data_IF_078977824726
#
_entry.id   IF_078977824726
#
_cell.length_a   1.000
_cell.length_b   1.000
_cell.length_c   1.000
_cell.angle_alpha   90.00
_cell.angle_beta   90.00
_cell.angle_gamma   90.00
#
_symmetry.space_group_name_H-M   'P 1'
#
loop_
_entity.id
_entity.type
_entity.pdbx_description
1 polymer ?
#
# COMPACT_ATOMS: atom_id res chain seq x y z
N UNK A 1 -35.50 -14.50 -6.27
CA UNK A 1 -34.60 -14.97 -6.44
C UNK A 1 -33.25 -14.06 -5.61
N UNK A 2 -33.26 -13.42 -4.61
CA UNK A 2 -32.32 -13.55 -3.41
C UNK A 2 -31.72 -14.53 -2.65
N UNK A 3 -32.20 -15.34 -2.83
CA UNK A 3 -31.94 -16.72 -1.88
C UNK A 3 -30.93 -17.38 -2.13
N UNK A 4 -30.29 -17.24 -3.31
CA UNK A 4 -29.04 -17.98 -4.48
C UNK A 4 -27.59 -17.15 -3.57
N UNK A 5 -27.68 -15.70 -3.75
CA UNK A 5 -26.92 -15.15 -2.74
C UNK A 5 -26.27 -15.65 -0.98
N UNK A 6 -27.75 -15.51 -0.39
CA UNK A 6 -27.38 -15.68 0.97
C UNK A 6 -26.91 -17.28 0.93
N UNK A 7 -27.14 -18.44 0.43
CA UNK A 7 -26.69 -19.65 0.25
C UNK A 7 -25.21 -20.02 0.08
N UNK A 8 -24.92 -19.31 -1.17
CA UNK A 8 -23.22 -19.08 -1.65
C UNK A 8 -22.42 -18.39 -0.37
N UNK A 9 -23.13 -17.25 0.07
CA UNK A 9 -22.20 -16.95 1.42
C UNK A 9 -21.49 -17.32 2.65
N UNK A 10 -23.20 -18.69 3.23
CA UNK A 10 -23.08 -19.08 3.92
C UNK A 10 -22.12 -20.62 3.42
N UNK A 11 -21.78 -21.17 2.35
CA UNK A 11 -20.83 -22.19 2.05
C UNK A 11 -19.29 -21.40 1.65
N UNK A 12 -19.21 -20.43 1.24
CA UNK A 12 -18.38 -19.54 1.41
C UNK A 12 -17.48 -19.69 2.97
N UNK A 13 -18.40 -18.92 3.72
CA UNK A 13 -18.30 -19.06 5.17
C UNK A 13 -17.67 -19.43 5.72
N UNK A 14 -18.13 -21.31 5.58
CA UNK A 14 -17.77 -22.47 5.98
C UNK A 14 -16.65 -23.07 5.21
N UNK A 15 -16.24 -22.64 3.90
CA UNK A 15 -14.97 -22.76 3.41
C UNK A 15 -13.92 -22.07 4.00
N UNK A 16 -14.12 -20.67 4.48
CA UNK A 16 -12.82 -19.88 4.99
C UNK A 16 -12.71 -20.56 6.65
N UNK A 17 -14.08 -20.75 6.86
CA UNK A 17 -13.81 -21.22 8.75
C UNK A 17 -12.49 -22.58 9.04
N UNK A 18 -13.14 -23.37 7.58
CA UNK A 18 -12.25 -24.84 7.63
C UNK A 18 -10.94 -24.52 7.17
N UNK A 19 -10.75 -23.39 5.89
CA UNK A 19 -9.36 -23.42 5.88
C UNK A 19 -8.51 -22.60 6.95
N UNK A 20 -9.04 -21.96 7.65
CA UNK A 20 -8.55 -21.20 8.88
C UNK A 20 -8.12 -22.14 9.76
N UNK A 21 -9.00 -23.18 9.78
CA UNK A 21 -8.91 -24.36 11.30
C UNK A 21 -7.04 -24.83 10.59
N UNK A 22 -7.29 -25.26 9.10
CA UNK A 22 -6.47 -26.58 8.84
C UNK A 22 -5.26 -25.67 8.89
N UNK A 23 -5.06 -24.32 8.10
CA UNK A 23 -3.84 -23.64 8.83
C UNK A 23 -3.37 -22.90 10.07
N UNK A 24 -4.31 -23.21 10.68
CA UNK A 24 -3.75 -22.48 12.41
C UNK A 24 -4.20 -20.89 12.61
N UNK A 25 -4.58 -20.66 11.25
CA UNK A 25 -5.26 -19.31 11.69
C UNK A 25 -6.78 -18.68 13.42
N UNK A 26 -6.12 -18.29 14.19
CA UNK A 26 -6.88 -17.52 15.19
C UNK A 26 -8.14 -16.59 14.38
N UNK A 27 -9.48 -16.85 13.92
CA UNK A 27 -10.09 -16.03 13.82
C UNK A 27 -10.22 -15.00 14.46
N UNK A 28 -10.12 -13.67 14.00
CA UNK A 28 -10.68 -12.31 15.28
C UNK A 28 -11.75 -11.58 14.59
N UNK A 29 -12.43 -10.75 15.06
CA UNK A 29 -12.86 -9.15 14.87
C UNK A 29 -12.12 -8.08 14.12
N UNK A 30 -12.27 -8.21 12.95
CA UNK A 30 -11.49 -6.65 12.36
C UNK A 30 -12.73 -5.78 12.21
N UNK A 31 -12.13 -4.55 12.32
CA UNK A 31 -12.85 -3.70 12.53
C UNK A 31 -13.25 -2.80 10.83
N UNK A 32 -14.36 -2.24 10.33
CA UNK A 32 -13.71 -1.44 8.81
C UNK A 32 -12.89 -0.74 8.83
N UNK A 33 -12.36 0.23 9.78
CA UNK A 33 -11.29 0.96 9.86
C UNK A 33 -10.17 0.16 9.34
N UNK A 34 -9.66 -0.72 10.31
CA UNK A 34 -8.16 -2.02 10.30
C UNK A 34 -8.47 -2.35 8.85
N UNK A 35 -9.54 -3.02 8.10
CA UNK A 35 -9.97 -3.35 6.90
C UNK A 35 -8.97 -1.90 5.98
N UNK A 36 -9.88 -1.27 6.04
CA UNK A 36 -9.61 0.55 5.36
C UNK A 36 -7.88 0.13 5.16
N UNK A 37 -7.37 0.93 6.69
CA UNK A 37 -6.27 1.13 6.50
C UNK A 37 -5.38 0.31 6.18
N UNK A 38 -5.23 -1.64 6.46
CA UNK A 38 -4.62 -2.38 5.53
C UNK A 38 -4.98 -2.19 4.37
N UNK A 39 -5.83 -1.96 3.24
CA UNK A 39 -5.62 -2.05 2.14
C UNK A 39 -5.33 -0.37 1.91
N UNK A 40 -5.06 0.33 2.19
CA UNK A 40 -5.01 1.88 2.35
C UNK A 40 -3.14 1.83 2.40
N UNK A 41 -2.94 1.65 3.17
CA UNK A 41 -1.52 1.67 4.18
C UNK A 41 -0.26 0.72 2.87
N UNK A 42 -1.10 -0.45 2.35
CA UNK A 42 -0.23 -1.51 1.64
C UNK A 42 -0.12 -0.69 0.10
N UNK A 43 -0.71 0.32 -0.42
CA UNK A 43 -0.94 1.10 -1.43
C UNK A 43 -0.18 1.99 -1.30
N UNK A 44 -0.04 2.46 -0.09
CA UNK A 44 1.20 4.16 0.22
C UNK A 44 2.58 3.22 0.06
N UNK A 45 2.84 2.20 0.95
CA UNK A 45 4.10 1.41 1.23
C UNK A 45 4.50 1.07 0.14
N UNK A 46 3.92 0.63 -0.99
CA UNK A 46 4.30 -0.26 -2.25
C UNK A 46 4.17 1.42 -3.31
N UNK A 47 3.61 2.28 -3.13
CA UNK A 47 3.73 3.62 -4.05
C UNK A 47 5.28 3.99 -3.29
N UNK A 48 5.43 4.02 -1.94
CA UNK A 48 6.43 4.90 -1.58
C UNK A 48 8.03 3.72 -2.11
N UNK A 49 7.62 2.67 -2.07
CA UNK A 49 8.84 1.84 -2.66
C UNK A 49 9.10 2.21 -4.45
N UNK A 50 8.26 1.84 -4.99
CA UNK A 50 8.18 2.97 -6.52
C UNK A 50 8.50 3.73 -6.38
N UNK A 51 8.60 5.28 -5.27
CA UNK A 51 9.51 6.20 -5.64
C UNK A 51 10.94 5.73 -5.52
N UNK A 52 11.07 5.49 -3.89
CA UNK A 52 12.71 4.74 -4.07
C UNK A 52 13.21 4.14 -4.97
N UNK A 53 12.75 3.43 -6.10
CA UNK A 53 13.42 2.53 -6.94
C UNK A 53 13.28 3.75 -8.02
N UNK A 54 13.05 4.98 -7.81
CA UNK A 54 12.93 5.71 -9.61
C UNK A 54 11.93 5.19 -10.56
N UNK A 55 10.80 4.30 -10.36
CA UNK A 55 10.47 4.17 -11.17
C UNK A 55 9.22 5.16 -11.72
N UNK A 56 8.55 5.40 -10.56
CA UNK A 56 7.74 7.30 -10.64
C UNK A 56 8.77 7.86 -9.81
N UNK A 57 8.72 9.29 -11.22
CA UNK A 57 9.54 10.32 -10.72
C UNK A 57 9.01 11.14 -9.40
N UNK A 58 7.60 11.62 -9.20
CA UNK A 58 6.84 12.19 -8.70
C UNK A 58 5.33 11.19 -7.84
N UNK A 59 5.20 11.68 -6.43
CA UNK A 59 4.15 10.67 -5.87
C UNK A 59 2.99 11.22 -6.13
N UNK A 60 2.17 12.60 -6.90
CA UNK A 60 1.21 12.49 -7.83
C UNK A 60 1.06 11.99 -9.13
N UNK A 61 2.10 11.31 -9.66
CA UNK A 61 1.97 10.10 -10.77
C UNK A 61 1.13 8.86 -10.33
N UNK A 62 1.39 8.66 -9.15
CA UNK A 62 0.82 7.51 -8.81
C UNK A 62 -0.54 8.09 -8.45
N UNK A 63 -0.62 9.35 -7.94
CA UNK A 63 -2.08 9.53 -7.42
C UNK A 63 -3.03 9.97 -8.50
N UNK A 64 -2.74 9.90 -9.55
CA UNK A 64 -3.50 10.60 -11.10
C UNK A 64 -3.70 9.30 -11.18
N UNK A 65 -3.02 7.86 -11.45
CA UNK A 65 -3.23 6.45 -12.17
C UNK A 65 -3.79 5.89 -11.15
N UNK A 66 -3.97 6.01 -9.60
CA UNK A 66 -5.02 5.44 -9.43
C UNK A 66 -6.23 6.10 -8.98
N UNK A 67 -6.21 7.46 -9.09
CA UNK A 67 -7.38 8.12 -9.29
C UNK A 67 -8.38 7.46 -10.74
N UNK A 68 -7.60 7.51 -11.92
CA UNK A 68 -8.22 7.46 -13.00
C UNK A 68 -8.07 6.22 -13.42
N UNK A 69 -7.16 5.08 -12.98
CA UNK A 69 -7.34 3.70 -13.13
C UNK A 69 -8.06 2.53 -12.35
N UNK A 70 -8.13 3.11 -11.04
CA UNK A 70 -8.30 2.13 -10.49
C UNK A 70 -9.51 2.44 -9.32
N UNK A 71 -10.07 3.97 -9.62
CA UNK A 71 -11.42 4.21 -9.00
C UNK A 71 -11.11 5.09 -8.04
N UNK A 72 -9.85 4.89 -7.17
CA UNK A 72 -9.48 5.46 -6.24
C UNK A 72 -10.74 6.69 -5.89
N UNK A 73 -11.53 7.18 -4.42
CA UNK A 73 -12.00 8.39 -4.67
C UNK A 73 -11.14 9.80 -4.89
N UNK A 74 -11.43 10.16 -5.76
CA UNK A 74 -11.08 11.44 -6.23
C UNK A 74 -10.49 12.86 -5.06
N UNK A 75 -12.21 13.01 -4.17
CA UNK A 75 -12.10 13.64 -3.22
C UNK A 75 -11.05 13.37 -2.36
N UNK A 76 -10.12 12.49 -2.04
CA UNK A 76 -8.95 11.77 -1.51
C UNK A 76 -8.00 12.20 -1.94
N UNK A 77 -8.14 12.52 -3.27
CA UNK A 77 -6.26 12.77 -3.92
C UNK A 77 -5.16 12.08 -4.06
N UNK A 78 -5.81 10.78 -3.90
CA UNK A 78 -5.15 9.18 -4.45
C UNK A 78 -4.46 8.88 -3.06
N UNK A 79 -3.64 7.47 -2.89
CA UNK A 79 -2.74 7.13 -1.80
C UNK A 79 -2.02 7.91 -1.68
N UNK A 80 -1.20 8.26 -2.08
CA UNK A 80 0.40 9.27 -1.81
C UNK A 80 -0.21 11.02 -0.92
N UNK A 81 -1.46 11.44 -1.65
CA UNK A 81 -2.08 12.29 -0.77
C UNK A 81 -2.54 12.24 -0.14
N UNK A 82 -3.38 11.20 0.10
CA UNK A 82 -3.88 10.49 1.53
C UNK A 82 -3.03 10.60 2.71
N UNK A 83 -2.02 9.78 2.27
CA UNK A 83 -1.11 9.87 3.72
C UNK A 83 -0.54 11.03 3.75
N UNK A 84 0.27 11.45 2.75
CA UNK A 84 0.37 13.45 2.91
C UNK A 84 -0.45 13.58 3.88
N UNK A 85 -1.81 13.74 3.88
CA UNK A 85 -2.73 14.19 5.05
C UNK A 85 -3.04 13.85 5.96
N UNK A 86 -2.48 12.39 6.43
CA UNK A 86 -2.65 11.81 7.78
C UNK A 86 -1.62 11.73 8.31
N UNK A 87 -0.39 12.28 7.70
CA UNK A 87 1.05 12.39 8.07
C UNK A 87 1.37 11.07 7.99
N UNK A 88 2.95 11.00 7.79
CA UNK A 88 3.56 9.85 7.43
C UNK A 88 4.20 9.57 8.31
N UNK A 89 5.15 9.96 10.23
CA UNK A 89 4.79 9.45 11.25
C UNK A 89 3.28 8.36 11.87
N UNK A 90 2.10 8.65 11.52
CA UNK A 90 1.24 8.13 11.88
C UNK A 90 1.26 7.25 10.74
N UNK A 91 1.64 7.19 9.79
CA UNK A 91 1.41 6.07 8.68
C UNK A 91 2.18 4.88 8.86
N UNK A 92 3.76 5.45 9.42
CA UNK A 92 4.72 4.00 9.62
C UNK A 92 4.58 3.82 10.89
N UNK A 93 3.68 4.50 11.93
CA UNK A 93 3.74 3.39 13.42
C UNK A 93 2.35 2.82 12.81
N UNK A 94 1.47 2.69 12.48
CA UNK A 94 0.59 1.84 11.77
C UNK A 94 1.36 0.73 10.65
N UNK A 95 2.18 1.07 10.14
CA UNK A 95 2.44 0.13 9.21
C UNK A 95 3.63 -1.22 10.09
N UNK A 96 4.16 -0.02 11.30
CA UNK A 96 4.94 -1.25 12.30
C UNK A 96 4.37 -2.23 13.31
N UNK A 97 3.04 -1.27 13.28
CA UNK A 97 2.14 -2.40 14.32
C UNK A 97 1.42 -3.80 13.27
N UNK A 98 1.27 -3.36 12.18
CA UNK A 98 1.17 -4.57 10.98
C UNK A 98 1.88 -5.53 10.85
N UNK A 99 3.31 -4.92 10.53
CA UNK A 99 4.54 -5.58 10.70
C UNK A 99 4.45 -7.19 12.01
N UNK A 100 4.21 -6.65 12.88
CA UNK A 100 3.99 -7.20 13.75
C UNK A 100 3.29 -8.79 14.01
N UNK A 101 2.52 -8.87 12.99
CA UNK A 101 1.40 -9.96 13.11
C UNK A 101 1.98 -10.69 11.78
N UNK A 102 2.49 -9.60 10.87
CA UNK A 102 2.64 -10.34 9.34
C UNK A 102 3.94 -9.80 8.34
N UNK A 103 4.98 -9.73 9.65
CA UNK A 103 6.78 -8.93 8.89
C UNK A 103 7.01 -9.25 7.22
N UNK A 104 6.36 -10.47 6.56
CA UNK A 104 6.99 -11.25 5.58
C UNK A 104 6.22 -9.78 4.26
N UNK A 105 5.03 -9.20 4.77
CA UNK A 105 4.38 -8.71 3.90
C UNK A 105 4.56 -7.10 4.37
N UNK A 106 3.95 -6.50 5.56
CA UNK A 106 4.55 -4.85 6.14
C UNK A 106 5.80 -5.15 6.01
N UNK A 107 6.66 -5.19 5.35
CA UNK A 107 8.28 -4.54 5.12
C UNK A 107 8.21 -2.78 4.82
N UNK A 108 8.41 -1.87 5.30
CA UNK A 108 8.46 -0.60 5.12
C UNK A 108 9.01 -0.06 4.24
N UNK A 109 8.61 0.63 3.90
CA UNK A 109 9.62 2.00 3.00
C UNK A 109 10.41 2.52 3.68
N UNK A 110 11.54 2.18 3.27
CA UNK A 110 12.73 3.47 3.65
C UNK A 110 12.35 4.70 3.48
N UNK A 111 11.75 5.26 2.24
CA UNK A 111 11.18 6.37 2.39
C UNK A 111 10.24 6.93 3.25
N UNK A 112 9.72 6.18 3.92
CA UNK A 112 8.64 6.55 4.74
C UNK A 112 8.98 6.67 6.01
N UNK A 113 10.07 5.64 6.27
CA UNK A 113 10.59 5.58 7.63
C UNK A 113 11.52 7.46 7.87
N UNK A 114 12.39 7.67 6.92
CA UNK A 114 13.15 8.63 6.69
C UNK A 114 12.37 10.08 6.54
N UNK A 115 11.38 10.00 5.56
CA UNK A 115 10.41 11.23 5.99
C UNK A 115 9.69 11.39 7.27
N UNK A 116 8.92 10.50 7.88
CA UNK A 116 8.25 10.49 9.13
C UNK A 116 9.04 11.33 10.39
N UNK A 117 10.76 10.85 10.41
CA UNK A 117 11.51 11.33 11.43
C UNK A 117 11.96 13.11 11.53
N UNK A 118 11.59 13.41 9.93
CA UNK A 118 11.55 14.83 10.00
C UNK A 118 10.01 15.33 9.50
N UNK A 119 8.72 14.65 9.69
CA UNK A 119 7.54 15.23 9.94
C UNK A 119 7.40 15.67 8.17
N UNK A 120 8.05 15.30 7.38
CA UNK A 120 8.04 15.63 5.79
C UNK A 120 6.68 15.10 5.10
N UNK A 121 6.63 15.50 3.85
CA UNK A 121 5.84 14.27 2.87
C UNK A 121 6.46 14.09 1.56
N UNK A 122 5.33 13.39 1.03
CA UNK A 122 6.22 12.48 0.04
C UNK A 122 6.74 13.72 -1.12
N UNK A 123 6.11 15.03 -1.39
CA UNK A 123 7.08 16.03 -2.03
C UNK A 123 8.69 16.36 -1.51
N UNK A 124 8.42 16.03 -0.53
CA UNK A 124 10.12 16.32 -0.02
C UNK A 124 11.08 15.17 -0.31
N UNK A 125 10.32 14.21 -1.12
CA UNK A 125 11.57 13.15 -1.16
C UNK A 125 12.57 13.40 -1.75
N UNK A 126 13.95 12.75 -1.99
CA UNK A 126 15.35 13.00 -2.42
C UNK A 126 14.82 13.00 -4.07
N UNK A 127 15.53 14.14 -4.93
CA UNK A 127 15.44 13.62 -6.64
C UNK A 127 15.28 11.98 -7.36
N UNK A 128 14.44 12.27 -8.29
CA UNK A 128 14.89 11.10 -8.89
C UNK A 128 16.42 10.22 -9.46
N UNK A 129 17.34 11.35 -9.07
CA UNK A 129 19.05 11.13 -9.63
C UNK A 129 19.42 10.66 -8.41
N UNK A 130 18.71 11.49 -7.24
CA UNK A 130 19.32 10.96 -5.81
C UNK A 130 18.95 9.65 -4.95
N UNK A 131 18.00 9.24 -5.99
CA UNK A 131 17.28 7.73 -5.73
C UNK A 131 18.11 6.94 -5.61
N UNK A 132 18.45 5.44 -4.78
CA UNK A 132 18.88 4.31 -5.06
C UNK A 132 18.71 3.82 -6.12
N UNK A 133 19.90 3.25 -7.00
CA UNK A 133 18.98 2.63 -8.18
C UNK A 133 18.49 1.43 -7.51
N UNK A 134 17.58 0.75 -8.24
CA UNK A 134 17.03 -0.68 -8.27
C UNK A 134 18.14 -1.92 -8.81
N UNK A 135 18.26 -2.54 -7.72
CA UNK A 135 19.05 -3.66 -8.20
C UNK A 135 18.36 -4.39 -9.14
N UNK A 136 18.63 -4.41 -10.37
CA UNK A 136 18.31 -5.20 -11.39
C UNK A 136 17.52 -4.26 -12.19
N UNK A 137 16.82 -3.11 -12.33
CA UNK A 137 16.32 -2.65 -13.18
C UNK A 137 17.50 -1.54 -14.52
N UNK A 138 17.61 -2.12 -15.18
CA UNK A 138 18.74 -1.68 -16.14
C UNK A 138 18.21 -0.27 -17.25
N UNK A 139 18.22 0.70 -16.88
CA UNK A 139 17.55 2.08 -17.70
C UNK A 139 18.20 2.06 -19.00
N UNK A 140 19.38 1.66 -19.18
CA UNK A 140 19.47 1.11 -20.72
C UNK A 140 19.08 0.34 -21.76
N UNK A 141 17.80 -0.40 -20.96
CA UNK A 141 16.89 -1.35 -22.18
C UNK A 141 15.81 -0.63 -22.18
N UNK A 142 15.49 0.79 -21.89
CA UNK A 142 14.25 1.63 -21.77
C UNK A 142 14.48 2.71 -23.39
N UNK A 143 16.23 2.58 -23.17
CA UNK A 143 16.36 4.23 -23.87
C UNK A 143 16.37 4.01 -25.69
N UNK A 144 16.22 2.62 -25.50
CA UNK A 144 16.50 2.09 -27.01
C UNK A 144 15.50 1.80 -27.92
N UNK A 145 14.19 1.86 -27.38
CA UNK A 145 13.08 2.03 -28.23
C UNK A 145 12.53 2.96 -28.34
N UNK A 146 12.99 4.31 -28.87
CA UNK A 146 11.90 5.32 -29.05
C UNK A 146 12.00 6.10 -30.43
#
# INVERSE_FOLDING_TARGET
PRTSSAASDVYKRQIYEQVSKDNGFERREISDQEIIDRCILALVNEGAKILEEGVAQRSGDMDVVYINGYGFPIWRGGPMQYANMEGLDVISAKIDEFAKNDPEFWQKADLIGSLSEIKGRFGDAPAPEDRKPVSGFNKSSVAGNL
#
